data_IF_602436321025
#
_entry.id   IF_602436321025
#
_cell.length_a   1.000
_cell.length_b   1.000
_cell.length_c   1.000
_cell.angle_alpha   90.00
_cell.angle_beta   90.00
_cell.angle_gamma   90.00
#
_symmetry.space_group_name_H-M   'P 1'
#
loop_
_entity.id
_entity.type
_entity.pdbx_description
1 polymer ?
#
# COMPACT_ATOMS: atom_id res chain seq x y z
N UNK A 1 15.97 4.16 -12.04
CA UNK A 1 15.21 4.11 -11.14
C UNK A 1 14.83 2.98 -10.00
N UNK A 2 15.29 3.43 -8.12
CA UNK A 2 15.01 2.28 -7.66
C UNK A 2 13.56 1.46 -7.96
N UNK A 3 13.27 -0.09 -7.73
CA UNK A 3 12.59 -0.64 -7.68
C UNK A 3 11.71 -1.02 -6.64
N UNK A 4 10.62 -1.33 -6.27
CA UNK A 4 10.09 -1.54 -4.91
C UNK A 4 8.77 -2.67 -5.18
N UNK A 5 9.11 -3.73 -4.39
CA UNK A 5 7.96 -4.77 -4.46
C UNK A 5 7.20 -4.90 -3.46
N UNK A 6 6.05 -4.31 -3.65
CA UNK A 6 4.88 -4.01 -2.65
C UNK A 6 4.16 -5.33 -2.75
N UNK A 7 3.41 -5.91 -2.02
CA UNK A 7 2.74 -7.05 -1.54
C UNK A 7 1.62 -6.71 -0.55
N UNK A 8 0.06 -6.76 -1.42
CA UNK A 8 -1.07 -6.92 -0.50
C UNK A 8 -1.96 -7.73 -0.08
N UNK A 9 -2.13 -7.79 1.17
CA UNK A 9 -2.39 -9.02 1.75
C UNK A 9 -4.25 -8.85 2.60
N UNK A 10 -4.80 -9.41 2.74
CA UNK A 10 -6.12 -10.03 3.25
C UNK A 10 -7.01 -11.15 2.28
N UNK A 11 -8.19 -10.85 3.31
CA UNK A 11 -9.36 -11.54 3.09
C UNK A 11 -9.67 -10.94 1.78
N UNK A 12 -10.78 -12.44 1.22
CA UNK A 12 -11.67 -12.70 0.50
C UNK A 12 -12.73 -11.40 -0.19
N UNK A 13 -12.98 -10.58 -0.67
CA UNK A 13 -13.90 -9.73 -1.35
C UNK A 13 -13.42 -8.10 -0.80
N UNK A 14 -12.55 -8.03 0.43
CA UNK A 14 -12.29 -6.66 1.02
C UNK A 14 -11.77 -5.62 -0.02
N UNK A 15 -11.28 -6.21 -0.96
CA UNK A 15 -11.16 -5.25 -2.40
C UNK A 15 -9.47 -4.64 -2.28
N UNK A 16 -8.66 -5.90 -2.72
CA UNK A 16 -7.47 -5.91 -2.72
C UNK A 16 -7.07 -5.66 -4.19
N UNK A 17 -7.69 -6.17 -5.13
CA UNK A 17 -7.25 -6.18 -6.55
C UNK A 17 -8.00 -4.68 -6.66
N UNK A 18 -9.35 -3.83 -6.60
CA UNK A 18 -9.84 -3.02 -6.91
C UNK A 18 -9.03 -1.90 -6.37
N UNK A 19 -8.49 -1.80 -5.38
CA UNK A 19 -7.23 -1.02 -4.91
C UNK A 19 -6.41 -0.79 -5.45
N UNK A 20 -5.39 -2.09 -5.91
CA UNK A 20 -4.24 -2.15 -7.18
C UNK A 20 -5.05 -1.52 -8.52
N UNK A 21 -5.81 -1.96 -8.89
CA UNK A 21 -6.66 -1.32 -10.24
C UNK A 21 -6.86 -0.41 -10.16
N UNK A 22 -7.39 0.46 -9.03
CA UNK A 22 -7.52 1.87 -8.81
C UNK A 22 -6.49 2.70 -9.19
N UNK A 23 -5.49 2.14 -8.11
CA UNK A 23 -4.05 2.84 -8.52
C UNK A 23 -3.51 2.44 -9.50
N UNK A 24 -2.95 1.60 -10.40
CA UNK A 24 -2.76 1.30 -11.75
C UNK A 24 -3.05 2.38 -12.75
N UNK A 25 -4.52 2.08 -13.13
CA UNK A 25 -5.31 2.20 -14.03
C UNK A 25 -6.31 3.34 -13.84
N UNK A 26 -6.21 3.76 -12.60
CA UNK A 26 -7.56 4.75 -12.41
C UNK A 26 -8.95 4.50 -12.92
N UNK A 27 -8.87 3.30 -12.59
CA UNK A 27 -10.35 3.00 -12.93
C UNK A 27 -11.14 1.56 -11.91
N UNK A 28 -12.50 2.11 -11.74
CA UNK A 28 -13.04 0.96 -10.30
C UNK A 28 -13.86 0.12 -11.64
N UNK A 29 -13.68 -1.61 -11.35
CA UNK A 29 -14.55 -1.89 -11.98
C UNK A 29 -15.34 -3.26 -11.26
N UNK A 30 -16.47 -2.32 -11.16
CA UNK A 30 -17.84 -3.18 -10.63
C UNK A 30 -18.10 -4.52 -10.47
N UNK A 31 -17.86 -4.95 -12.18
CA UNK A 31 -18.03 -6.61 -12.45
C UNK A 31 -16.32 -6.89 -12.87
N UNK A 32 -15.90 -7.43 -11.60
CA UNK A 32 -14.82 -8.20 -11.76
C UNK A 32 -14.89 -9.39 -12.40
N UNK A 33 -13.85 -10.00 -13.12
CA UNK A 33 -13.94 -10.96 -14.09
C UNK A 33 -13.46 -11.71 -13.44
N UNK A 34 -13.68 -13.01 -12.44
CA UNK A 34 -12.46 -13.74 -11.70
C UNK A 34 -12.21 -15.15 -12.43
N UNK A 35 -11.24 -15.51 -13.74
CA UNK A 35 -10.83 -16.32 -14.30
C UNK A 35 -10.02 -17.24 -13.68
N UNK A 36 -8.98 -16.23 -12.68
CA UNK A 36 -8.01 -17.29 -12.39
C UNK A 36 -7.57 -16.33 -10.64
N UNK A 37 -8.12 -16.83 -9.30
CA UNK A 37 -7.74 -16.54 -8.52
C UNK A 37 -6.61 -17.94 -7.41
N UNK A 38 -5.95 -17.70 -7.61
CA UNK A 38 -5.18 -18.73 -7.31
C UNK A 38 -4.88 -18.39 -5.46
N UNK A 39 -5.39 -18.94 -4.78
CA UNK A 39 -4.95 -18.66 -3.18
C UNK A 39 -4.23 -19.85 -2.79
N UNK A 40 -3.17 -19.26 -2.29
CA UNK A 40 -1.47 -19.87 -1.43
C UNK A 40 -1.68 -19.16 -0.66
N UNK A 41 -1.41 -19.95 0.46
CA UNK A 41 -1.44 -19.29 2.25
C UNK A 41 -0.13 -19.31 2.50
N UNK A 42 0.69 -19.09 2.77
CA UNK A 42 1.30 -19.09 3.26
C UNK A 42 2.18 -18.29 5.05
N UNK A 43 2.22 -18.67 6.17
CA UNK A 43 2.39 -17.95 7.46
C UNK A 43 3.68 -18.05 7.07
N UNK A 44 4.05 -16.44 7.20
CA UNK A 44 5.16 -15.66 7.48
C UNK A 44 5.67 -14.95 8.62
N UNK A 45 6.54 -14.90 9.62
CA UNK A 45 7.02 -14.13 10.37
C UNK A 45 7.32 -13.16 9.55
N UNK A 46 7.11 -11.70 10.16
CA UNK A 46 7.55 -10.36 9.14
C UNK A 46 8.18 -9.58 10.54
N UNK A 47 9.30 -9.91 10.54
CA UNK A 47 9.71 -9.35 11.92
C UNK A 47 10.62 -8.37 11.43
N UNK A 48 10.95 -7.48 9.88
CA UNK A 48 11.58 -6.44 9.52
C UNK A 48 10.45 -5.52 8.43
N UNK A 49 9.39 -5.88 8.01
CA UNK A 49 8.83 -5.30 6.86
C UNK A 49 8.00 -4.18 7.17
N UNK A 50 8.14 -3.15 6.02
CA UNK A 50 7.02 -1.86 6.62
C UNK A 50 5.73 -2.28 6.01
N UNK A 51 4.63 -2.21 7.19
CA UNK A 51 3.48 -2.66 6.55
C UNK A 51 2.19 -1.31 7.28
N UNK A 52 1.39 -1.51 6.31
CA UNK A 52 -0.15 -0.29 6.38
C UNK A 52 -1.11 -0.86 6.57
N UNK A 53 -2.01 -1.15 7.07
CA UNK A 53 -2.68 -1.67 7.56
C UNK A 53 -3.83 -0.51 6.90
N UNK A 54 -4.95 -1.31 6.17
CA UNK A 54 -5.66 -0.36 4.86
C UNK A 54 -7.39 -1.00 5.92
N UNK A 55 -8.30 0.13 6.32
CA UNK A 55 -9.46 0.25 6.30
C UNK A 55 -9.98 0.51 5.06
N UNK A 56 -10.39 -0.14 3.93
CA UNK A 56 -10.43 -0.30 2.52
C UNK A 56 -12.76 -0.15 2.71
N UNK A 57 -13.13 0.55 1.52
CA UNK A 57 -14.58 0.92 1.41
C UNK A 57 -15.42 1.74 2.66
N UNK A 58 -14.26 2.71 2.98
CA UNK A 58 -14.96 3.43 3.91
C UNK A 58 -15.92 5.04 3.28
N UNK A 59 -16.22 4.30 1.80
CA UNK A 59 -17.45 5.12 1.26
C UNK A 59 -18.40 4.35 1.82
N UNK A 60 -19.07 3.53 2.61
CA UNK A 60 -20.24 2.71 2.87
C UNK A 60 -20.64 3.05 4.40
N UNK A 61 -20.37 3.97 4.99
CA UNK A 61 -21.01 4.55 5.98
C UNK A 61 -21.61 3.80 7.14
N UNK A 62 -23.17 3.93 5.83
CA UNK A 62 -24.11 3.10 6.55
C UNK A 62 -23.91 1.08 6.77
N UNK A 63 -23.19 1.01 6.07
CA UNK A 63 -22.49 -0.63 5.94
C UNK A 63 -21.53 -1.14 7.42
N UNK A 64 -21.08 0.21 7.64
CA UNK A 64 -19.95 0.32 8.71
C UNK A 64 -20.37 -0.93 10.07
N UNK A 65 -18.76 -1.67 9.88
CA UNK A 65 -19.35 -2.53 11.09
C UNK A 65 -17.92 -2.44 11.89
N UNK A 66 -16.57 -1.71 11.79
CA UNK A 66 -15.40 -1.66 12.25
C UNK A 66 -15.33 0.02 11.81
N UNK A 67 -15.55 0.41 13.45
CA UNK A 67 -15.17 1.88 13.27
C UNK A 67 -13.23 2.36 13.07
N UNK A 68 -13.04 3.32 13.11
CA UNK A 68 -11.85 4.23 12.58
C UNK A 68 -10.99 4.00 14.37
N UNK A 69 -11.27 3.91 14.70
CA UNK A 69 -10.72 3.88 16.38
C UNK A 69 -10.53 2.57 16.66
N UNK A 70 -11.11 1.35 15.97
CA UNK A 70 -10.90 0.30 16.26
C UNK A 70 -9.60 -0.17 15.22
N UNK A 71 -10.16 0.07 13.79
CA UNK A 71 -8.47 0.07 13.01
C UNK A 71 -6.95 0.69 13.80
N UNK A 72 -7.12 2.28 13.99
CA UNK A 72 -5.99 3.19 14.77
C UNK A 72 -5.66 1.88 15.73
N UNK A 73 -6.49 1.37 16.77
CA UNK A 73 -5.97 0.96 17.86
C UNK A 73 -5.52 -0.81 17.55
N UNK A 74 -6.16 -1.57 16.67
CA UNK A 74 -5.34 -2.93 15.73
C UNK A 74 -3.63 -2.00 15.70
N UNK A 75 -4.17 -1.17 14.52
CA UNK A 75 -2.12 -0.76 13.90
C UNK A 75 -1.33 -0.37 14.99
N UNK A 76 -1.88 0.34 15.77
CA UNK A 76 -1.06 0.66 17.26
C UNK A 76 -0.45 -0.63 17.65
N UNK A 77 -0.93 -1.61 17.76
CA UNK A 77 -0.70 -2.94 18.53
C UNK A 77 0.25 -3.73 17.35
N UNK A 78 -0.05 -3.72 16.38
CA UNK A 78 0.87 -4.22 15.19
C UNK A 78 2.17 -3.73 14.85
N UNK A 79 3.28 -3.60 15.68
CA UNK A 79 4.11 -2.73 15.79
C UNK A 79 4.25 -1.44 15.60
N UNK A 80 3.46 -0.58 16.03
CA UNK A 80 2.89 0.88 15.60
C UNK A 80 2.92 0.97 13.88
N UNK A 81 2.27 -0.23 13.01
CA UNK A 81 2.04 0.46 11.95
C UNK A 81 0.98 1.43 11.65
N UNK A 82 1.54 2.00 10.29
CA UNK A 82 0.31 3.39 9.88
C UNK A 82 -1.14 2.53 9.50
N UNK A 83 -2.04 3.77 9.58
CA UNK A 83 -3.50 2.93 9.29
C UNK A 83 -4.26 4.22 8.36
N UNK A 84 -4.93 3.64 7.57
CA UNK A 84 -5.62 4.63 6.66
C UNK A 84 -6.78 3.95 6.12
N UNK A 85 -7.80 5.01 5.90
CA UNK A 85 -9.10 4.34 5.27
C UNK A 85 -9.05 4.75 4.07
N UNK A 86 -9.41 3.98 3.33
CA UNK A 86 -9.78 4.15 1.75
C UNK A 86 -10.68 3.94 1.15
N UNK A 87 -11.18 4.45 0.09
CA UNK A 87 -11.92 3.86 -0.68
C UNK A 87 -11.24 3.43 -2.62
N UNK A 88 -11.46 2.45 -2.79
CA UNK A 88 -11.13 2.21 -4.63
C UNK A 88 -12.02 2.79 -4.97
N UNK A 89 -13.49 2.46 -4.68
CA UNK A 89 -14.40 3.05 -5.42
C UNK A 89 -14.89 4.82 -5.90
N UNK A 90 -14.36 5.58 -4.64
CA UNK A 90 -14.74 6.44 -4.88
C UNK A 90 -12.89 7.42 -4.43
N UNK A 91 -12.09 6.53 -4.80
CA UNK A 91 -10.78 6.86 -5.06
C UNK A 91 -10.22 7.80 -3.86
N UNK A 92 -10.59 7.81 -2.50
CA UNK A 92 -10.15 8.18 -1.24
C UNK A 92 -9.35 7.47 -0.77
N UNK A 93 -7.75 7.91 -0.76
CA UNK A 93 -6.48 7.45 -0.05
C UNK A 93 -5.98 6.85 -1.20
N UNK A 94 -6.81 6.28 -1.81
CA UNK A 94 -5.51 5.22 -2.92
C UNK A 94 -4.36 5.21 -3.46
N UNK A 95 -3.54 6.58 -3.70
CA UNK A 95 -2.74 6.74 -3.88
C UNK A 95 -1.76 6.80 -2.80
N UNK A 96 -2.27 7.77 -1.94
CA UNK A 96 -1.31 8.29 -0.20
C UNK A 96 -1.17 6.60 0.41
N UNK A 97 -1.67 5.77 0.23
CA UNK A 97 -1.48 4.60 0.81
C UNK A 97 -0.09 3.79 -0.17
N UNK A 98 -0.04 3.96 -1.10
CA UNK A 98 1.07 3.48 -1.62
C UNK A 98 2.45 4.58 -1.79
N UNK A 99 1.82 5.80 -1.81
CA UNK A 99 3.04 6.28 -2.08
C UNK A 99 4.02 6.12 -0.41
N UNK A 100 2.84 6.34 1.10
CA UNK A 100 3.53 6.57 2.43
C UNK A 100 4.38 5.50 2.40
N UNK A 101 3.48 4.22 2.08
CA UNK A 101 4.66 2.88 2.10
C UNK A 101 6.14 2.74 1.38
N UNK A 102 6.07 3.68 0.46
CA UNK A 102 7.51 3.81 -0.49
C UNK A 102 7.99 5.10 0.20
N UNK A 103 7.64 5.71 0.79
CA UNK A 103 8.10 6.76 1.65
C UNK A 103 8.84 6.08 2.95
N UNK A 104 7.89 5.79 3.34
CA UNK A 104 8.93 4.72 4.89
C UNK A 104 10.10 3.91 4.59
N UNK A 105 9.80 3.26 2.86
CA UNK A 105 10.84 2.02 2.78
C UNK A 105 12.15 3.29 2.71
N UNK A 106 12.11 4.34 2.01
CA UNK A 106 13.02 5.21 1.36
C UNK A 106 13.80 5.92 2.74
N UNK A 107 13.13 5.97 3.80
CA UNK A 107 13.69 6.21 5.15
C UNK A 107 14.28 5.54 5.89
N UNK A 108 13.76 4.24 5.69
CA UNK A 108 14.48 3.35 6.85
C UNK A 108 15.45 2.58 5.96
N UNK A 109 15.75 2.71 4.19
CA UNK A 109 16.84 2.22 3.29
C UNK A 109 17.19 3.47 2.30
N UNK A 110 17.86 4.09 2.62
CA UNK A 110 17.85 5.31 2.21
C UNK A 110 19.53 4.95 0.81
N UNK A 111 18.10 4.83 -0.33
CA UNK A 111 19.15 4.78 -1.60
C UNK A 111 20.23 5.48 -1.37
N UNK A 112 21.47 4.90 -1.72
CA UNK A 112 22.84 5.57 -1.80
C UNK A 112 23.12 6.23 -3.40
N UNK A 113 22.54 7.31 -3.27
CA UNK A 113 22.67 8.59 -4.52
C UNK A 113 24.18 8.47 -4.90
N UNK A 114 24.42 8.19 -6.34
CA UNK A 114 25.56 7.43 -6.84
C UNK A 114 25.73 9.32 -7.11
N UNK A 115 26.96 9.55 -6.75
CA UNK A 115 27.53 10.94 -6.30
C UNK A 115 27.68 11.27 -8.06
N UNK A 116 27.40 12.22 -8.61
CA UNK A 116 27.74 12.91 -10.01
C UNK A 116 29.24 12.73 -9.61
N UNK A 117 29.60 12.16 -10.86
CA UNK A 117 31.10 12.31 -11.49
C UNK A 117 31.57 13.46 -11.47
N UNK A 118 32.40 14.10 -11.00
CA UNK A 118 32.55 15.45 -11.48
C UNK A 118 33.76 15.17 -12.75
N UNK A 119 33.06 16.02 -13.89
CA UNK A 119 33.47 16.13 -14.77
C UNK A 119 34.88 16.90 -14.66
N UNK A 120 36.11 16.70 -14.96
CA UNK A 120 37.49 18.10 -14.62
C UNK A 120 37.50 18.25 -15.96
N UNK A 121 36.80 19.53 -16.02
CA UNK A 121 37.18 20.61 -17.52
C UNK A 121 38.56 21.30 -17.05
N UNK A 122 39.40 20.90 -18.00
CA UNK A 122 40.56 21.44 -17.85
C UNK A 122 40.26 21.85 -19.44
N UNK A 123 40.54 23.87 -18.90
CA UNK A 123 40.83 25.18 -20.14
C UNK A 123 42.72 25.18 -19.92
N UNK A 124 42.62 24.18 -21.11
CA UNK A 124 43.99 24.65 -21.85
C UNK A 124 44.00 26.35 -22.52
#
# INVERSE_FOLDING_TARGET
MPEYKLVVLGSGGVGKSALTVQFVQGIFVKKYDPTIEDSYRKQVEVDYVLMILIGNKCDLEDERVVGKEQGQNLARQWCNCAFLESSAKSKINVNEIFYDLVRQINRKTPVEKKKPKKKSCLLL
#
